data_IF_325942845668
#
_entry.id   IF_325942845668
#
_cell.length_a   1.000
_cell.length_b   1.000
_cell.length_c   1.000
_cell.angle_alpha   90.00
_cell.angle_beta   90.00
_cell.angle_gamma   90.00
#
_symmetry.space_group_name_H-M   'P 1'
#
loop_
_entity.id
_entity.type
_entity.pdbx_description
1 polymer ?
#
# COMPACT_ATOMS: atom_id res chain seq x y z
N UNK A 1 -5.36 -9.31 -0.13
CA UNK A 1 -4.82 -9.21 -1.10
C UNK A 1 -3.58 -9.69 -1.02
N UNK A 2 -3.30 -11.25 -0.26
CA UNK A 2 -1.74 -11.56 -0.73
C UNK A 2 -1.60 -11.98 -1.74
N UNK A 3 -0.02 -11.99 -1.84
CA UNK A 3 0.34 -11.77 -3.31
C UNK A 3 0.00 -10.91 -4.18
N UNK A 4 -0.42 -9.61 -4.01
CA UNK A 4 -0.99 -8.37 -5.04
C UNK A 4 0.22 -7.63 -5.57
N UNK A 5 0.40 -7.21 -6.91
CA UNK A 5 1.47 -6.35 -7.24
C UNK A 5 1.10 -5.16 -6.77
N UNK A 6 2.45 -3.95 -6.99
CA UNK A 6 2.06 -2.86 -6.64
C UNK A 6 1.10 -2.04 -7.03
N UNK A 7 0.86 -1.71 -8.20
CA UNK A 7 -0.51 -1.61 -9.01
C UNK A 7 -1.91 -1.48 -8.13
N UNK A 8 -2.16 -2.49 -7.58
CA UNK A 8 -3.12 -2.96 -6.83
C UNK A 8 -3.41 -2.41 -5.59
N UNK A 9 -2.30 -2.24 -5.04
CA UNK A 9 -1.95 -1.00 -3.93
C UNK A 9 -2.23 0.04 -4.42
N UNK A 10 -1.63 0.51 -5.10
CA UNK A 10 -1.17 1.71 -5.78
C UNK A 10 -3.34 2.63 -6.12
N UNK A 11 -3.73 2.05 -6.54
CA UNK A 11 -5.29 1.89 -7.14
C UNK A 11 -6.48 1.97 -5.91
N UNK A 12 -5.83 1.32 -5.28
CA UNK A 12 -6.48 0.92 -3.37
C UNK A 12 -6.97 2.38 -2.85
N UNK A 13 -5.31 2.70 -2.37
CA UNK A 13 -5.04 3.88 -1.78
C UNK A 13 -5.65 5.72 -2.72
N UNK A 14 -5.62 4.97 -4.23
CA UNK A 14 -6.14 6.30 -5.06
C UNK A 14 -7.26 6.34 -4.86
N UNK A 15 -8.27 4.88 -4.57
CA UNK A 15 -9.67 5.20 -4.49
C UNK A 15 -10.07 6.22 -3.11
N UNK A 16 -9.38 5.43 -2.02
CA UNK A 16 -9.80 6.09 -1.10
C UNK A 16 -9.00 7.56 -0.62
N UNK A 17 -8.19 8.14 -1.92
CA UNK A 17 -7.58 9.31 -1.19
C UNK A 17 -7.58 10.64 -0.71
N UNK A 18 -7.60 9.95 0.98
CA UNK A 18 -7.97 11.46 1.92
C UNK A 18 -8.06 10.84 3.37
N UNK A 19 -7.91 11.59 4.44
CA UNK A 19 -7.85 11.27 5.60
C UNK A 19 -8.76 10.80 6.77
N UNK A 20 -10.28 11.13 5.59
CA UNK A 20 -10.73 10.47 6.49
C UNK A 20 -11.53 8.77 5.83
N UNK A 21 -11.15 8.43 4.41
CA UNK A 21 -11.37 7.65 4.11
C UNK A 21 -10.16 6.57 4.11
N UNK A 22 -9.15 6.80 4.36
CA UNK A 22 -7.81 6.03 4.43
C UNK A 22 -7.93 5.48 5.66
N UNK A 23 -8.27 6.37 7.16
CA UNK A 23 -8.55 6.35 8.48
C UNK A 23 -9.78 5.08 8.18
N UNK A 24 -10.69 4.89 7.74
CA UNK A 24 -11.43 3.60 7.93
C UNK A 24 -11.12 2.55 6.95
N UNK A 25 -10.00 2.32 6.64
CA UNK A 25 -9.22 1.24 5.76
C UNK A 25 -8.72 0.79 7.09
N UNK A 26 -8.34 -0.77 6.36
CA UNK A 26 -7.66 -1.83 7.36
C UNK A 26 -7.15 -2.92 6.34
N UNK A 27 -6.05 -2.84 5.86
CA UNK A 27 -5.73 -3.39 4.71
C UNK A 27 -4.78 -4.84 5.21
N UNK A 28 -5.12 -6.00 4.81
CA UNK A 28 -4.66 -7.22 4.95
C UNK A 28 -3.90 -7.48 3.25
N UNK A 29 -2.37 -7.43 3.88
CA UNK A 29 -1.82 -8.03 2.07
C UNK A 29 -0.25 -8.02 2.77
N UNK A 30 -0.04 -8.03 1.14
CA UNK A 30 1.48 -8.07 0.87
C UNK A 30 2.26 -6.83 2.22
N UNK A 31 3.26 -6.76 2.66
CA UNK A 31 4.02 -6.32 3.22
C UNK A 31 4.02 -4.53 2.45
N UNK A 32 4.29 -3.34 3.21
CA UNK A 32 3.81 -2.18 2.45
C UNK A 32 5.99 -2.43 2.57
N UNK A 33 6.54 -2.17 3.67
CA UNK A 33 7.58 -2.36 3.88
C UNK A 33 8.73 -2.73 2.75
N UNK A 34 8.08 -4.08 2.63
CA UNK A 34 9.08 -5.17 1.42
C UNK A 34 8.88 -3.67 0.17
N UNK A 35 7.73 -3.52 -0.49
CA UNK A 35 8.24 -2.52 -1.16
C UNK A 35 8.66 -1.75 -1.56
N UNK A 36 8.82 -0.76 -0.01
CA UNK A 36 10.26 -0.15 0.27
C UNK A 36 11.44 -0.60 -0.02
N UNK A 37 11.62 -1.85 0.30
CA UNK A 37 12.80 -2.58 0.20
C UNK A 37 13.41 -2.79 -0.88
N UNK A 38 12.75 -3.33 -1.53
CA UNK A 38 12.69 -3.97 -3.21
C UNK A 38 12.68 -2.67 -4.13
N UNK A 39 11.89 -1.90 -4.17
CA UNK A 39 11.74 -0.58 -5.21
C UNK A 39 12.49 0.42 -5.03
N UNK A 40 13.68 0.84 -6.22
CA UNK A 40 13.90 2.18 -6.06
C UNK A 40 12.79 2.94 -5.73
N UNK A 41 13.45 4.73 -5.22
CA UNK A 41 12.49 6.06 -5.48
C UNK A 41 11.93 6.30 -6.77
N UNK A 42 12.85 5.56 -7.92
CA UNK A 42 11.98 6.04 -8.97
C UNK A 42 11.34 5.17 -10.02
N UNK A 43 11.17 3.89 -8.93
CA UNK A 43 9.92 3.05 -9.33
C UNK A 43 8.86 3.96 -8.67
N UNK A 44 9.38 3.97 -7.26
CA UNK A 44 8.20 4.31 -6.34
C UNK A 44 7.12 5.58 -6.96
N UNK A 45 8.17 6.42 -7.42
CA UNK A 45 7.78 7.65 -8.33
C UNK A 45 7.04 7.67 -9.08
N UNK A 46 7.15 6.57 -10.00
CA UNK A 46 6.37 6.13 -11.16
C UNK A 46 5.37 5.10 -11.45
N UNK A 47 5.45 4.52 -10.54
CA UNK A 47 4.85 3.02 -10.22
C UNK A 47 3.82 3.26 -8.91
N UNK A 48 4.19 3.95 -7.60
CA UNK A 48 3.74 3.21 -6.69
C UNK A 48 4.02 4.94 -5.94
N UNK A 49 3.10 5.80 -6.84
CA UNK A 49 2.97 7.51 -6.53
C UNK A 49 2.24 7.55 -4.92
N UNK A 50 1.19 6.53 -4.54
CA UNK A 50 0.45 6.75 -3.38
C UNK A 50 0.89 5.99 -2.64
N UNK A 51 1.57 4.63 -2.31
CA UNK A 51 2.27 4.01 -1.67
C UNK A 51 3.61 4.80 -0.80
N UNK A 52 4.07 5.38 -1.80
CA UNK A 52 5.44 6.52 -1.71
C UNK A 52 4.53 7.68 -0.40
N UNK A 53 3.65 8.02 -1.18
CA UNK A 53 2.78 9.17 0.27
C UNK A 53 2.52 9.28 1.26
N UNK A 54 2.14 7.59 1.12
CA UNK A 54 1.94 7.24 2.37
C UNK A 54 3.03 6.45 3.74
N UNK A 55 5.00 7.00 3.40
CA UNK A 55 5.39 5.71 3.89
C UNK A 55 5.48 6.48 5.27
N UNK A 56 5.65 5.85 6.14
CA UNK A 56 4.95 6.39 7.24
C UNK A 56 4.30 6.94 8.20
N UNK A 57 3.48 6.57 7.43
CA UNK A 57 1.55 7.01 8.06
C UNK A 57 1.23 6.44 8.59
N UNK A 58 1.57 5.04 7.94
CA UNK A 58 0.18 3.54 8.59
C UNK A 58 1.21 2.72 9.65
N UNK A 59 0.62 2.13 10.37
CA UNK A 59 1.33 1.15 11.07
C UNK A 59 1.07 -0.20 10.42
N UNK A 60 2.59 -1.06 10.56
CA UNK A 60 2.08 -2.20 9.88
C UNK A 60 2.47 -3.31 11.14
N UNK A 61 1.29 -4.21 11.16
CA UNK A 61 1.75 -5.34 11.55
C UNK A 61 2.07 -6.79 11.33
N UNK A 62 3.16 -7.45 10.80
CA UNK A 62 3.19 -8.71 10.26
C UNK A 62 2.44 -9.74 10.69
N UNK A 63 2.31 -10.47 10.19
CA UNK A 63 1.22 -11.81 10.53
C UNK A 63 2.03 -12.54 11.16
N UNK A 64 1.94 -13.05 12.30
CA UNK A 64 3.26 -13.64 13.19
C UNK A 64 3.29 -15.12 12.91
N UNK A 65 4.51 -15.58 12.15
CA UNK A 65 4.43 -16.74 11.73
C UNK A 65 4.12 -18.18 12.58
N UNK A 66 4.18 -17.87 14.31
CA UNK A 66 4.15 -18.76 14.95
C UNK A 66 2.79 -19.70 14.88
N UNK A 67 1.80 -18.66 14.25
CA UNK A 67 0.28 -19.29 14.12
C UNK A 67 0.10 -20.75 12.97
N UNK A 68 0.87 -20.71 12.27
CA UNK A 68 0.81 -21.18 10.92
C UNK A 68 1.97 -22.25 10.58
N UNK A 69 1.36 -23.51 11.03
CA UNK A 69 2.36 -24.96 10.89
C UNK A 69 2.02 -25.45 9.62
N UNK A 70 2.72 -24.86 8.66
CA UNK A 70 2.71 -25.13 7.13
C UNK A 70 3.49 -23.92 6.17
N UNK A 71 4.38 -24.70 5.25
CA UNK A 71 4.77 -23.90 4.00
C UNK A 71 4.02 -22.27 3.64
N UNK A 72 4.74 -21.46 4.28
CA UNK A 72 4.91 -20.00 3.96
C UNK A 72 4.10 -19.15 2.93
N UNK A 73 3.16 -19.58 2.62
CA UNK A 73 2.17 -18.38 1.55
C UNK A 73 1.95 -17.28 2.08
N UNK A 74 2.11 -17.06 3.08
CA UNK A 74 1.65 -15.57 4.32
C UNK A 74 3.15 -15.15 4.90
N UNK A 75 4.16 -15.28 4.27
CA UNK A 75 5.70 -14.90 5.39
C UNK A 75 5.49 -13.57 4.81
N UNK A 76 5.39 -13.12 3.69
CA UNK A 76 5.01 -11.66 3.09
C UNK A 76 3.54 -10.90 3.91
N UNK A 77 2.52 -11.56 4.20
CA UNK A 77 1.54 -10.98 4.53
C UNK A 77 1.12 -9.74 6.08
N UNK A 78 0.83 -8.93 6.21
CA UNK A 78 1.21 -8.29 7.12
C UNK A 78 -0.25 -7.35 7.01
N UNK A 79 -0.69 -6.58 8.73
CA UNK A 79 -1.93 -5.41 8.41
C UNK A 79 -1.61 -4.40 8.65
N UNK A 80 -2.22 -3.23 8.00
CA UNK A 80 -1.50 -2.10 7.81
C UNK A 80 -2.92 -1.20 8.02
N UNK A 81 -2.76 -0.25 9.01
CA UNK A 81 -3.69 0.98 9.67
C UNK A 81 -3.25 1.94 9.80
N UNK A 82 -4.45 2.82 9.18
CA UNK A 82 -4.18 4.20 9.09
C UNK A 82 -4.86 4.83 10.15
N UNK A 83 -3.93 5.75 11.35
CA UNK A 83 -4.46 6.45 12.00
C UNK A 83 -4.69 8.03 11.50
N UNK A 84 -5.97 8.16 11.96
CA UNK A 84 -6.06 9.76 11.51
C UNK A 84 -5.67 10.81 11.90
N UNK A 85 -4.59 10.91 13.12
CA UNK A 85 -4.00 12.38 13.31
C UNK A 85 -3.04 11.95 12.23
N UNK A 86 -2.17 11.01 12.26
CA UNK A 86 -1.17 10.41 11.27
C UNK A 86 -1.65 11.49 9.83
N UNK A 87 -2.58 11.36 9.23
CA UNK A 87 -3.02 11.59 8.26
C UNK A 87 -3.54 13.21 7.89
N UNK A 88 -3.57 13.57 9.22
CA UNK A 88 -4.13 15.11 9.41
C UNK A 88 -2.83 15.78 9.51
N UNK A 89 -1.92 15.48 9.74
CA UNK A 89 -0.90 16.28 10.33
C UNK A 89 -0.15 16.42 8.59
N UNK A 90 -0.37 15.83 7.69
CA UNK A 90 -0.17 16.50 6.32
C UNK A 90 -0.62 17.33 5.90
N UNK A 91 0.02 18.32 4.94
CA UNK A 91 -0.46 19.52 4.34
C UNK A 91 -1.46 18.94 3.26
N UNK A 92 -2.45 19.45 3.49
CA UNK A 92 -4.10 19.51 2.63
C UNK A 92 -3.81 19.52 1.14
N UNK A 93 -2.61 20.13 0.66
CA UNK A 93 -1.60 19.64 -0.97
C UNK A 93 -1.59 18.56 -1.53
N UNK A 94 -0.93 17.47 -0.38
CA UNK A 94 -0.85 16.05 -0.30
C UNK A 94 -2.28 15.72 -0.93
N UNK A 95 -3.15 15.58 -0.02
CA UNK A 95 -4.78 15.44 -0.52
C UNK A 95 -5.41 15.69 -2.16
N UNK A 96 -5.05 16.88 -2.27
CA UNK A 96 -5.56 17.82 -3.57
C UNK A 96 -4.78 17.24 -4.68
N UNK A 97 -3.51 16.39 -4.16
CA UNK A 97 -2.63 16.38 -5.72
C UNK A 97 -3.46 14.98 -5.75
N UNK A 98 -3.46 14.35 -6.59
CA UNK A 98 -4.84 12.86 -6.79
C UNK A 98 -4.03 12.34 -8.33
N UNK A 99 -3.19 12.19 -8.72
CA UNK A 99 -3.07 11.90 -10.16
C UNK A 99 -3.78 10.75 -10.60
N UNK A 100 -4.31 10.15 -11.48
CA UNK A 100 -4.94 9.08 -11.72
C UNK A 100 -3.61 7.89 -12.25
N UNK A 101 -3.37 6.56 -11.52
CA UNK A 101 -2.74 5.69 -11.15
C UNK A 101 -2.94 5.17 -13.12
N UNK A 102 -1.38 5.26 -13.71
CA UNK A 102 -0.94 4.75 -15.05
C UNK A 102 -1.07 2.85 -14.99
N UNK A 103 -2.05 2.83 -15.49
CA UNK A 103 -2.59 1.44 -15.95
C UNK A 103 -1.43 0.69 -17.01
N UNK A 104 -0.15 0.16 -16.57
CA UNK A 104 0.50 -0.94 -17.54
C UNK A 104 0.10 -1.57 -17.93
N UNK A 105 -0.09 -1.57 -19.54
CA UNK A 105 -0.48 -2.73 -19.76
C UNK A 105 0.04 -4.30 -20.06
N UNK A 106 1.22 -3.97 -19.95
CA UNK A 106 1.99 -5.61 -19.71
C UNK A 106 2.08 -5.31 -18.19
N UNK A 107 1.88 -5.17 -17.22
CA UNK A 107 1.30 -5.95 -15.65
C UNK A 107 0.84 -7.21 -15.84
N UNK A 108 1.12 -8.16 -15.71
CA UNK A 108 0.74 -9.41 -15.39
C UNK A 108 -0.57 -9.89 -14.67
N UNK A 109 -0.40 -8.75 -13.39
CA UNK A 109 -1.94 -8.80 -12.58
C UNK A 109 -3.41 -8.38 -13.67
N UNK A 110 -2.88 -7.41 -14.14
CA UNK A 110 -3.96 -6.93 -14.74
C UNK A 110 -5.39 -8.11 -16.10
N UNK A 111 -4.03 -9.41 -16.46
CA UNK A 111 -4.53 -10.11 -16.80
C UNK A 111 -5.38 -11.37 -15.82
N UNK A 112 -6.26 -10.61 -15.52
CA UNK A 112 -7.04 -12.10 -14.87
C UNK A 112 -8.75 -12.52 -15.65
#
# INVERSE_FOLDING_TARGET
MPHCGLALYNNLLYANWSPEKLSNCCIIGNSFSDYYLKLTDAELTSKGYYLREIKGLFKELPFNASLCSSDDVFNDTSLHLFHISNLKDLPITVWTKNPEPSLDPDDEEMTL
#
